data_IF_068046011718
#
_entry.id   IF_068046011718
#
_cell.length_a   1.000
_cell.length_b   1.000
_cell.length_c   1.000
_cell.angle_alpha   90.00
_cell.angle_beta   90.00
_cell.angle_gamma   90.00
#
_symmetry.space_group_name_H-M   'P 1'
#
loop_
_entity.id
_entity.type
_entity.pdbx_description
1 polymer ?
#
# COMPACT_ATOMS: atom_id res chain seq x y z
N UNK A 1 -13.00 -15.03 -8.58
CA UNK A 1 -13.01 -14.23 -6.90
C UNK A 1 -11.61 -13.30 -7.21
N UNK A 2 -12.27 -11.70 -7.07
CA UNK A 2 -10.94 -10.94 -7.20
C UNK A 2 -9.47 -11.47 -5.98
N UNK A 3 -8.07 -11.13 -5.78
CA UNK A 3 -7.26 -11.55 -5.28
C UNK A 3 -7.25 -10.12 -4.14
N UNK A 4 -7.31 -10.45 -3.28
CA UNK A 4 -7.12 -8.85 -1.91
C UNK A 4 -5.58 -9.46 -1.32
N UNK A 5 -4.61 -8.55 -1.57
CA UNK A 5 -3.43 -7.91 -0.56
C UNK A 5 -3.48 -6.71 0.31
N UNK A 6 -2.85 -7.31 1.31
CA UNK A 6 -2.90 -6.48 2.46
C UNK A 6 -1.37 -6.15 2.63
N UNK A 7 -0.68 -5.01 2.72
CA UNK A 7 0.39 -4.05 2.83
C UNK A 7 0.65 -3.61 3.96
N UNK A 8 1.49 -3.99 4.92
CA UNK A 8 2.50 -3.35 6.05
C UNK A 8 3.13 -2.73 5.55
N UNK A 9 3.93 -1.32 6.01
CA UNK A 9 5.35 -1.06 5.92
C UNK A 9 5.43 0.04 7.06
N UNK A 10 6.32 -0.32 7.51
CA UNK A 10 7.52 0.56 9.18
C UNK A 10 7.63 1.45 8.80
N UNK A 11 8.91 1.99 7.28
CA UNK A 11 9.72 2.85 7.63
C UNK A 11 8.92 3.72 6.21
N UNK A 12 9.37 4.89 5.88
CA UNK A 12 9.19 5.65 4.60
C UNK A 12 9.99 4.80 3.50
N UNK A 13 11.28 4.47 3.72
CA UNK A 13 11.89 3.74 2.57
C UNK A 13 11.24 1.70 1.95
N UNK A 14 10.76 1.80 2.64
CA UNK A 14 9.52 0.45 2.74
C UNK A 14 8.57 0.81 1.81
N UNK A 15 7.82 1.80 2.59
CA UNK A 15 6.59 2.35 1.24
C UNK A 15 7.20 2.51 0.48
N UNK A 16 7.92 3.61 0.16
CA UNK A 16 8.30 3.74 -1.10
C UNK A 16 8.74 2.22 -1.97
N UNK A 17 9.84 1.59 -1.23
CA UNK A 17 9.72 0.15 -2.22
C UNK A 17 8.09 -0.72 -3.02
N UNK A 18 7.64 -0.50 -1.68
CA UNK A 18 6.65 -1.24 -2.34
C UNK A 18 5.15 -0.64 -2.93
N UNK A 19 5.36 0.70 -2.74
CA UNK A 19 4.35 1.40 -3.98
C UNK A 19 4.87 1.35 -5.83
N UNK A 20 6.85 1.17 -5.71
CA UNK A 20 6.45 0.69 -7.07
C UNK A 20 6.06 -0.91 -7.50
N UNK A 21 6.71 -1.82 -6.12
CA UNK A 21 5.88 -3.29 -6.82
C UNK A 21 4.67 -3.14 -6.71
N UNK A 22 3.93 -2.22 -5.98
CA UNK A 22 2.20 -2.70 -6.47
C UNK A 22 2.24 -1.70 -7.62
N UNK A 23 2.53 -0.26 -7.98
CA UNK A 23 2.18 -0.09 -9.17
C UNK A 23 2.59 -0.77 -10.53
N UNK A 24 3.09 -1.43 -10.22
CA UNK A 24 3.52 -2.42 -11.36
C UNK A 24 2.88 -3.45 -11.34
N UNK A 25 1.84 -3.93 -10.12
CA UNK A 25 0.98 -5.54 -10.60
C UNK A 25 -0.04 -4.48 -10.82
N UNK A 26 -0.34 -3.42 -10.64
CA UNK A 26 -1.61 -2.77 -10.54
C UNK A 26 -1.53 -2.49 -12.58
N UNK A 27 -0.56 -2.34 -13.16
CA UNK A 27 -0.66 -1.92 -14.56
C UNK A 27 -0.82 -3.42 -15.30
N UNK A 28 -0.21 -4.68 -14.62
CA UNK A 28 -0.40 -6.27 -15.29
C UNK A 28 -1.67 -6.71 -14.88
N UNK A 29 -1.81 -6.39 -13.69
CA UNK A 29 -3.65 -7.16 -13.25
C UNK A 29 -4.26 -5.90 -12.38
N UNK A 30 -5.98 -6.22 -12.87
CA UNK A 30 -6.75 -5.00 -12.81
C UNK A 30 -7.07 -5.91 -11.65
N UNK A 31 -7.41 -7.10 -11.65
CA UNK A 31 -8.13 -8.18 -10.74
C UNK A 31 -7.52 -8.44 -9.13
N UNK A 32 -7.04 -6.97 -8.58
CA UNK A 32 -6.22 -7.04 -7.22
C UNK A 32 -7.02 -5.73 -6.92
N UNK A 33 -7.11 -6.18 -5.32
CA UNK A 33 -8.08 -5.23 -4.19
C UNK A 33 -6.38 -5.14 -3.48
N UNK A 34 -6.71 -3.73 -3.07
CA UNK A 34 -5.21 -3.77 -2.09
C UNK A 34 -5.73 -2.51 -1.29
N UNK A 35 -5.25 -2.64 0.07
CA UNK A 35 -5.40 -2.19 1.70
C UNK A 35 -4.15 -2.21 2.34
N UNK A 36 -3.79 -1.19 2.70
CA UNK A 36 -2.15 -0.80 3.93
C UNK A 36 -2.82 -0.22 5.43
N UNK A 37 -1.45 -0.53 6.03
CA UNK A 37 -1.08 -0.11 6.77
C UNK A 37 0.10 0.66 6.55
N UNK A 38 0.43 2.26 5.75
CA UNK A 38 1.13 2.55 5.44
C UNK A 38 1.44 3.85 4.76
N UNK A 39 2.11 4.37 4.28
CA UNK A 39 2.88 5.97 4.43
C UNK A 39 2.27 6.85 2.77
N UNK A 40 2.63 7.38 2.57
CA UNK A 40 2.19 8.90 1.76
C UNK A 40 2.39 8.05 0.28
N UNK A 41 3.41 6.97 -0.08
CA UNK A 41 4.09 7.04 -1.37
C UNK A 41 2.78 5.83 -1.85
N UNK A 42 2.10 5.12 -0.81
CA UNK A 42 0.88 4.04 -0.79
C UNK A 42 -0.29 4.70 -1.23
N UNK A 43 -0.37 5.76 -0.38
CA UNK A 43 -1.59 6.59 -0.73
C UNK A 43 -1.76 7.50 -2.00
N UNK A 44 -0.74 7.89 -2.36
CA UNK A 44 -0.46 8.47 -3.47
C UNK A 44 -1.01 7.84 -5.28
N UNK A 45 -0.46 6.52 -4.56
CA UNK A 45 -1.35 5.12 -5.55
C UNK A 45 -2.39 4.78 -5.47
N UNK A 46 -3.53 5.12 -5.36
CA UNK A 46 -4.74 4.90 -4.50
C UNK A 46 -4.81 3.42 -3.74
N UNK A 47 -3.35 3.21 -2.98
CA UNK A 47 -3.48 2.38 -1.97
C UNK A 47 -3.64 2.82 -0.40
N UNK A 48 -4.90 2.65 0.03
CA UNK A 48 -5.44 3.70 0.89
C UNK A 48 -4.58 2.89 2.24
N UNK A 49 -4.20 3.29 3.02
CA UNK A 49 -4.08 2.68 4.55
C UNK A 49 -5.32 2.90 5.19
N UNK A 50 -5.51 1.84 6.10
CA UNK A 50 -6.76 1.74 7.09
C UNK A 50 -6.54 2.13 8.36
N UNK A 51 -5.47 2.82 8.61
CA UNK A 51 -5.11 4.03 9.82
C UNK A 51 -4.37 4.72 9.62
N UNK A 52 -4.53 5.78 9.87
CA UNK A 52 -3.47 7.00 10.05
C UNK A 52 -1.83 6.57 10.53
N UNK A 53 -1.02 6.79 10.38
CA UNK A 53 -0.06 5.86 10.59
C UNK A 53 0.06 6.88 12.43
N UNK A 54 -0.24 7.84 12.65
CA UNK A 54 -0.17 9.13 13.41
C UNK A 54 -0.85 8.40 14.40
N UNK A 55 -1.93 7.04 14.53
CA UNK A 55 -2.88 6.54 15.42
C UNK A 55 -1.71 5.61 16.23
N UNK A 56 -1.10 5.23 15.07
CA UNK A 56 -0.30 3.84 16.12
C UNK A 56 0.87 3.63 15.82
N UNK A 57 1.85 4.80 16.20
CA UNK A 57 3.19 5.04 16.21
C UNK A 57 2.99 6.16 17.20
N UNK A 58 4.33 6.10 18.38
CA UNK A 58 4.31 7.51 19.23
C UNK A 58 5.22 8.49 18.77
#
# INVERSE_FOLDING_TARGET
>A
MSKKIFIVTGEPSGDRLASKVISKLKKNNNNIEFLSVGGTHLKSIGVNSIFDLKEITY
#
